data_IF_450110902346
#
_entry.id   IF_450110902346
#
_cell.length_a   1.000
_cell.length_b   1.000
_cell.length_c   1.000
_cell.angle_alpha   90.00
_cell.angle_beta   90.00
_cell.angle_gamma   90.00
#
_symmetry.space_group_name_H-M   'P 1'
#
loop_
_entity.id
_entity.type
_entity.pdbx_description
1 polymer ?
#
# COMPACT_ATOMS: atom_id res chain seq x y z
N UNK A 1 80.28 19.16 -42.91
CA UNK A 1 81.30 19.37 -41.98
C UNK A 1 81.03 18.87 -40.62
N UNK A 2 81.66 18.56 -40.10
CA UNK A 2 81.11 17.75 -38.56
C UNK A 2 80.16 17.45 -38.02
N UNK A 3 79.81 16.31 -37.93
CA UNK A 3 79.25 15.91 -36.56
C UNK A 3 78.84 16.20 -35.34
N UNK A 4 78.27 15.53 -34.16
CA UNK A 4 78.35 15.85 -33.32
C UNK A 4 76.85 16.11 -32.60
N UNK A 5 75.93 15.42 -32.29
CA UNK A 5 76.11 14.91 -30.74
C UNK A 5 74.94 13.57 -31.15
N UNK A 6 75.67 11.99 -30.36
CA UNK A 6 74.73 11.18 -29.71
C UNK A 6 74.44 11.52 -28.29
N UNK A 7 73.13 11.01 -28.00
CA UNK A 7 72.60 10.12 -26.88
C UNK A 7 72.03 8.91 -26.77
N UNK A 8 72.06 7.81 -26.57
CA UNK A 8 70.93 6.57 -26.66
C UNK A 8 70.81 6.61 -24.71
N UNK A 9 69.93 6.43 -24.45
CA UNK A 9 69.56 5.46 -23.13
C UNK A 9 68.22 4.98 -23.43
N UNK A 10 67.77 3.71 -23.37
CA UNK A 10 67.51 2.57 -22.76
C UNK A 10 65.83 2.89 -22.03
N UNK A 11 64.57 2.53 -22.49
CA UNK A 11 64.47 0.72 -21.85
C UNK A 11 63.11 0.58 -22.12
N UNK A 12 62.86 -1.22 -23.16
CA UNK A 12 61.19 -1.32 -22.95
C UNK A 12 60.44 -1.58 -21.87
N UNK A 13 59.38 -1.28 -21.69
CA UNK A 13 58.50 -2.49 -21.26
C UNK A 13 57.07 -2.07 -21.78
N UNK A 14 56.21 -3.29 -22.52
CA UNK A 14 55.00 -3.81 -22.11
C UNK A 14 53.86 -3.44 -21.94
N UNK A 15 52.68 -3.22 -22.41
CA UNK A 15 51.14 -3.05 -22.51
C UNK A 15 50.13 -2.69 -23.17
N UNK A 16 50.04 -4.06 -23.65
CA UNK A 16 48.61 -3.57 -25.20
C UNK A 16 47.39 -3.98 -24.29
N UNK A 17 46.91 -3.20 -23.41
CA UNK A 17 45.53 -3.95 -23.50
C UNK A 17 44.02 -3.80 -24.24
N UNK A 18 43.43 -4.73 -24.53
CA UNK A 18 42.73 -4.32 -25.45
C UNK A 18 41.12 -4.70 -25.06
N UNK A 19 40.55 -3.24 -24.84
CA UNK A 19 39.33 -3.31 -24.09
C UNK A 19 38.35 -3.74 -25.30
N UNK A 20 37.60 -4.85 -25.51
CA UNK A 20 36.58 -5.18 -25.72
C UNK A 20 35.71 -4.41 -25.19
N UNK A 21 34.89 -3.00 -25.89
CA UNK A 21 33.80 -2.67 -25.52
C UNK A 21 32.95 -3.15 -26.56
N UNK A 22 31.83 -4.25 -25.82
CA UNK A 22 30.25 -4.57 -26.61
C UNK A 22 29.35 -3.35 -26.06
N UNK A 23 29.46 -2.66 -27.62
CA UNK A 23 28.27 -1.68 -28.27
C UNK A 23 26.71 -2.92 -27.87
N UNK A 24 26.43 -2.27 -27.18
CA UNK A 24 25.09 -2.70 -26.96
C UNK A 24 24.10 -2.07 -27.58
N UNK A 25 23.07 -2.87 -28.22
CA UNK A 25 22.09 -2.03 -28.80
C UNK A 25 21.20 -1.28 -28.24
N UNK A 26 20.79 0.22 -27.89
CA UNK A 26 19.72 0.85 -27.33
C UNK A 26 19.39 1.19 -28.45
N UNK A 27 18.42 -0.08 -28.66
CA UNK A 27 16.71 -0.10 -29.07
C UNK A 27 16.23 1.68 -28.04
N UNK A 28 15.77 2.64 -28.95
CA UNK A 28 15.43 3.61 -28.79
C UNK A 28 13.92 3.43 -28.00
N UNK A 29 13.90 3.61 -26.94
CA UNK A 29 12.67 4.00 -26.19
C UNK A 29 11.95 5.37 -26.82
N UNK A 30 11.01 4.96 -27.52
CA UNK A 30 10.03 6.14 -27.42
C UNK A 30 9.65 6.29 -26.05
N UNK A 31 9.57 7.73 -25.58
CA UNK A 31 9.42 8.40 -23.94
C UNK A 31 7.62 7.38 -24.09
N UNK A 32 7.74 6.78 -23.29
CA UNK A 32 6.48 6.14 -22.63
C UNK A 32 5.96 7.55 -21.93
N UNK A 33 4.99 8.09 -22.38
CA UNK A 33 4.08 9.63 -21.35
C UNK A 33 3.28 8.67 -20.69
N UNK A 34 3.12 7.00 -20.45
CA UNK A 34 1.97 6.42 -19.36
C UNK A 34 3.05 6.88 -17.64
N UNK A 35 1.98 7.23 -16.92
CA UNK A 35 3.16 7.32 -15.48
C UNK A 35 2.47 5.59 -14.99
N UNK A 36 2.99 5.68 -13.57
CA UNK A 36 2.89 4.02 -12.93
C UNK A 36 2.43 4.74 -11.75
N UNK A 37 0.85 4.31 -10.88
CA UNK A 37 0.47 4.30 -10.16
C UNK A 37 0.77 3.10 -9.27
N UNK A 38 -0.17 2.99 -8.31
CA UNK A 38 0.40 2.40 -6.82
C UNK A 38 -1.07 1.76 -6.39
N UNK A 39 -1.38 0.66 -6.16
CA UNK A 39 -2.72 0.48 -5.53
C UNK A 39 -2.33 -0.10 -4.00
N UNK A 40 -2.69 0.76 -3.08
CA UNK A 40 -2.05 0.96 -1.65
C UNK A 40 -1.37 1.04 -1.69
N UNK A 41 -0.04 0.97 -0.45
CA UNK A 41 1.64 1.88 -0.15
C UNK A 41 2.15 0.38 -0.26
N UNK A 42 2.09 -0.64 0.12
CA UNK A 42 2.83 -1.73 0.26
C UNK A 42 2.57 -2.87 -0.83
N UNK A 43 1.36 -2.55 -1.84
CA UNK A 43 1.01 -2.89 -3.04
C UNK A 43 -0.22 -4.23 -2.88
N UNK A 44 -0.87 -4.83 -4.07
CA UNK A 44 -1.36 -5.78 -3.96
C UNK A 44 -0.80 -6.70 -5.27
N UNK A 45 -0.40 -7.04 -5.52
CA UNK A 45 0.03 -7.96 -6.71
C UNK A 45 -1.28 -9.02 -6.87
N UNK A 46 -1.28 -9.40 -8.50
CA UNK A 46 -2.01 -10.44 -9.22
C UNK A 46 -3.52 -9.94 -9.32
N UNK A 47 -3.58 -8.57 -9.36
CA UNK A 47 -4.42 -7.79 -9.58
C UNK A 47 -4.65 -7.70 -10.94
N UNK A 48 -5.42 -8.17 -11.98
CA UNK A 48 -5.84 -7.89 -13.25
C UNK A 48 -6.16 -6.33 -13.37
N UNK A 49 -5.74 -4.58 -14.05
CA UNK A 49 -6.16 -4.30 -14.45
C UNK A 49 -6.35 -3.47 -15.53
N UNK A 50 -7.42 -2.93 -15.93
CA UNK A 50 -7.26 -2.15 -17.32
C UNK A 50 -8.07 -1.04 -17.06
N UNK A 51 -7.64 0.17 -17.94
CA UNK A 51 -7.69 1.68 -18.59
C UNK A 51 -8.17 1.88 -20.21
N UNK A 52 -8.37 2.97 -20.29
CA UNK A 52 -8.93 3.18 -21.62
C UNK A 52 -7.87 2.66 -22.77
N UNK A 53 -6.60 2.59 -22.27
CA UNK A 53 -5.46 2.63 -23.14
C UNK A 53 -4.65 1.29 -22.73
N UNK A 54 -4.34 1.20 -21.11
CA UNK A 54 -3.72 -0.49 -21.01
C UNK A 54 -4.46 -0.75 -20.00
N UNK A 55 -3.75 -2.76 -20.01
CA UNK A 55 -3.75 -3.26 -19.39
C UNK A 55 -3.22 -4.32 -18.56
N UNK A 56 -2.82 -5.24 -17.73
CA UNK A 56 -1.99 -6.21 -17.61
C UNK A 56 -2.29 -6.86 -15.78
N UNK A 57 -1.73 -7.02 -15.18
CA UNK A 57 -1.27 -7.28 -13.75
C UNK A 57 -0.72 -6.56 -12.94
N UNK A 58 -1.19 -6.37 -12.03
CA UNK A 58 -0.55 -5.17 -10.82
C UNK A 58 0.63 -6.27 -10.65
N UNK A 59 2.19 -5.47 -10.51
CA UNK A 59 3.44 -6.04 -10.25
C UNK A 59 3.17 -5.99 -8.24
N UNK A 60 4.06 -6.47 -8.12
CA UNK A 60 5.27 -7.15 -6.61
C UNK A 60 4.68 -5.85 -5.70
N UNK A 61 5.08 -4.97 -6.34
CA UNK A 61 4.77 -3.70 -5.77
C UNK A 61 3.28 -2.99 -5.68
N UNK A 62 2.61 -3.63 -6.46
CA UNK A 62 1.01 -3.36 -6.81
C UNK A 62 0.92 -2.05 -7.97
N UNK A 63 2.11 -2.06 -8.81
CA UNK A 63 1.96 -1.15 -9.68
C UNK A 63 1.07 -1.62 -11.09
N UNK A 64 0.59 -0.76 -11.78
CA UNK A 64 -0.36 -0.41 -12.83
C UNK A 64 0.10 0.83 -13.48
N UNK A 65 0.02 0.67 -14.77
CA UNK A 65 -0.01 1.78 -15.80
C UNK A 65 -0.84 2.56 -16.41
N UNK A 66 -0.89 3.83 -16.44
CA UNK A 66 -1.89 4.67 -17.05
C UNK A 66 -1.31 5.79 -17.50
N UNK A 67 -2.67 6.45 -18.69
CA UNK A 67 -2.28 8.15 -18.89
C UNK A 67 -3.07 8.82 -17.89
N UNK A 68 -2.91 10.10 -17.78
CA UNK A 68 -2.99 11.24 -16.74
C UNK A 68 -4.43 11.21 -17.39
N UNK A 69 -5.86 11.38 -16.50
CA UNK A 69 -7.12 11.77 -16.68
C UNK A 69 -8.16 10.21 -16.83
N UNK A 70 -7.26 9.02 -17.44
CA UNK A 70 -7.88 7.65 -17.22
C UNK A 70 -8.52 7.61 -15.85
N UNK A 71 -9.59 6.38 -16.34
CA UNK A 71 -9.89 5.31 -15.10
C UNK A 71 -9.17 4.49 -15.18
N UNK A 72 -9.59 3.43 -13.80
CA UNK A 72 -8.91 2.25 -13.66
C UNK A 72 -9.98 1.38 -13.27
N UNK A 73 -10.00 -0.01 -13.96
CA UNK A 73 -10.81 -0.91 -12.93
C UNK A 73 -9.72 -1.76 -12.41
N UNK A 74 -10.16 -2.77 -11.78
CA UNK A 74 -9.67 -3.74 -10.97
C UNK A 74 -10.48 -5.10 -10.99
N UNK A 75 -9.68 -5.93 -10.87
CA UNK A 75 -10.23 -7.22 -10.73
C UNK A 75 -9.31 -8.50 -10.62
N UNK A 76 -9.56 -9.53 -9.85
CA UNK A 76 -8.99 -10.53 -9.50
C UNK A 76 -9.97 -12.10 -10.52
N UNK A 77 -8.51 -12.32 -11.02
CA UNK A 77 -9.23 -13.82 -12.18
C UNK A 77 -9.88 -12.56 -12.94
N UNK A 78 -11.43 -13.81 -12.87
CA UNK A 78 -12.57 -13.45 -13.18
C UNK A 78 -13.84 -12.71 -12.95
N UNK A 79 -13.43 -12.39 -11.19
CA UNK A 79 -14.09 -11.40 -10.46
C UNK A 79 -13.92 -9.49 -10.51
N UNK A 80 -14.65 -9.29 -10.59
CA UNK A 80 -14.44 -7.55 -10.95
C UNK A 80 -14.34 -7.11 -9.51
N UNK A 81 -13.51 -5.97 -8.99
CA UNK A 81 -13.78 -5.71 -8.13
C UNK A 81 -14.30 -4.09 -8.13
N UNK A 82 -13.90 -3.28 -9.02
CA UNK A 82 -14.08 -2.30 -8.60
C UNK A 82 -13.73 -1.84 -10.04
N UNK A 83 -14.39 -0.80 -10.94
CA UNK A 83 -14.46 0.01 -11.85
C UNK A 83 -14.71 1.53 -11.97
N UNK A 84 -14.29 2.20 -13.04
CA UNK A 84 -14.24 3.55 -13.11
C UNK A 84 -13.21 4.34 -11.94
N UNK A 85 -12.35 3.95 -11.09
CA UNK A 85 -11.44 4.72 -10.48
C UNK A 85 -11.18 5.74 -11.23
N UNK A 86 -10.89 7.03 -10.28
CA UNK A 86 -9.72 7.81 -11.28
C UNK A 86 -8.59 6.93 -10.99
N UNK A 87 -7.42 7.46 -12.00
CA UNK A 87 -6.02 6.47 -12.08
C UNK A 87 -5.07 7.93 -11.63
N UNK A 88 -4.44 7.33 -10.56
CA UNK A 88 -3.41 8.27 -10.21
C UNK A 88 -2.20 7.52 -9.51
N UNK A 89 -1.26 8.50 -8.54
CA UNK A 89 -0.24 7.70 -8.12
C UNK A 89 0.13 7.31 -6.99
N UNK A 90 -1.08 6.98 -6.21
CA UNK A 90 -1.80 6.46 -4.89
C UNK A 90 -3.04 5.89 -5.04
N UNK A 91 -3.66 4.85 -5.54
CA UNK A 91 -5.21 4.68 -5.39
C UNK A 91 -5.06 3.56 -4.53
N UNK A 92 -6.23 3.68 -3.54
CA UNK A 92 -6.57 2.61 -2.39
C UNK A 92 -7.58 2.05 -2.55
N UNK A 93 -8.30 1.22 -1.83
CA UNK A 93 -9.91 0.32 -1.32
C UNK A 93 -10.49 1.27 -1.16
N UNK A 94 -10.24 2.55 -0.36
CA UNK A 94 -11.13 3.59 -0.42
C UNK A 94 -12.03 4.51 -1.92
N UNK A 95 -10.78 4.39 -2.61
CA UNK A 95 -11.24 4.79 -4.01
C UNK A 95 -12.13 3.73 -4.85
N UNK A 96 -12.24 2.59 -4.54
CA UNK A 96 -13.20 1.70 -4.92
C UNK A 96 -14.93 1.74 -4.94
N UNK A 97 -15.22 2.39 -3.96
CA UNK A 97 -16.12 2.71 -3.95
C UNK A 97 -16.98 4.27 -4.29
N UNK A 98 -17.75 4.74 -4.82
CA UNK A 98 -17.76 6.05 -5.66
C UNK A 98 -18.38 7.15 -4.27
N UNK A 99 -19.05 6.31 -3.62
CA UNK A 99 -19.74 7.33 -2.35
C UNK A 99 -18.74 7.49 -1.25
N UNK A 100 -17.83 6.24 -1.09
CA UNK A 100 -16.25 6.83 -0.30
C UNK A 100 -15.36 7.71 -1.03
N UNK A 101 -14.83 8.37 -2.28
CA UNK A 101 -14.58 8.90 -2.94
C UNK A 101 -15.51 10.01 -3.19
N UNK A 102 -16.56 10.24 -2.66
CA UNK A 102 -17.24 11.76 -2.90
C UNK A 102 -16.85 11.64 -1.46
N UNK A 103 -16.92 11.06 -0.06
CA UNK A 103 -16.46 11.62 1.03
C UNK A 103 -14.86 11.82 0.85
N UNK A 104 -14.15 11.65 0.58
CA UNK A 104 -12.64 11.66 0.39
C UNK A 104 -12.49 13.36 -0.12
N UNK A 105 -13.59 14.10 -0.99
CA UNK A 105 -13.14 15.32 -1.12
C UNK A 105 -13.61 16.14 -0.30
N UNK A 106 -13.73 16.14 1.01
CA UNK A 106 -13.85 16.52 1.91
C UNK A 106 -13.42 16.52 3.46
N UNK A 107 -12.24 17.31 4.03
CA UNK A 107 -11.13 17.07 5.21
C UNK A 107 -12.27 16.82 6.60
N UNK A 108 -11.59 16.62 7.39
CA UNK A 108 -12.14 17.14 8.52
C UNK A 108 -11.18 18.07 9.53
N UNK A 109 -11.27 18.66 10.46
CA UNK A 109 -10.83 19.39 11.16
C UNK A 109 -10.30 18.84 12.32
N UNK A 110 -9.64 18.79 12.83
CA UNK A 110 -8.64 17.98 13.75
C UNK A 110 -9.05 19.41 15.50
N UNK A 111 -8.13 18.71 16.41
CA UNK A 111 -8.16 19.64 17.80
C UNK A 111 -7.61 20.46 17.64
N UNK A 112 -6.78 20.86 16.40
CA UNK A 112 -5.70 22.15 16.72
C UNK A 112 -6.82 23.21 15.50
N UNK A 113 -7.81 23.05 15.26
CA UNK A 113 -8.68 23.60 14.23
C UNK A 113 -8.06 23.61 12.58
N UNK A 114 -7.40 22.55 12.14
CA UNK A 114 -6.42 22.28 11.30
C UNK A 114 -6.96 21.07 10.11
N UNK A 115 -7.27 21.66 9.19
CA UNK A 115 -7.44 20.35 7.96
C UNK A 115 -6.71 19.02 7.85
N UNK A 116 -7.52 17.92 8.12
CA UNK A 116 -6.84 16.63 7.79
C UNK A 116 -7.42 15.66 7.41
N UNK A 117 -7.08 15.16 6.31
CA UNK A 117 -7.83 13.74 5.94
C UNK A 117 -7.55 12.56 6.79
N UNK A 118 -6.62 12.63 7.78
CA UNK A 118 -6.51 10.95 8.40
C UNK A 118 -7.84 11.04 9.29
N UNK A 119 -8.14 12.13 9.68
CA UNK A 119 -9.92 11.90 10.65
C UNK A 119 -10.63 11.28 9.09
N UNK A 120 -10.72 11.66 8.77
CA UNK A 120 -11.81 11.77 7.42
C UNK A 120 -11.63 9.90 6.92
N UNK A 121 -10.43 9.41 6.46
CA UNK A 121 -9.78 8.28 6.11
C UNK A 121 -10.67 7.25 7.15
N UNK A 122 -9.86 7.39 8.41
CA UNK A 122 -10.77 6.66 9.44
C UNK A 122 -11.87 6.22 9.62
N UNK A 123 -12.57 7.61 9.56
CA UNK A 123 -14.31 7.42 9.71
C UNK A 123 -14.36 6.38 8.42
N UNK A 124 -13.73 6.28 7.17
CA UNK A 124 -14.84 5.61 6.42
C UNK A 124 -14.12 4.44 6.31
N UNK A 125 -12.97 3.82 7.14
CA UNK A 125 -12.81 2.52 7.45
C UNK A 125 -14.04 1.68 8.16
N UNK A 126 -15.09 2.47 8.30
CA UNK A 126 -16.62 1.82 9.27
C UNK A 126 -17.49 1.53 8.08
N UNK A 127 -16.98 1.64 6.78
CA UNK A 127 -17.29 1.26 5.65
C UNK A 127 -18.20 -0.12 5.19
N UNK A 128 -18.99 -1.08 5.21
CA UNK A 128 -19.42 -2.31 5.13
C UNK A 128 -19.06 -2.77 3.73
N UNK A 129 -18.77 -2.51 2.95
CA UNK A 129 -18.80 -2.91 1.28
C UNK A 129 -17.05 -2.61 1.68
N UNK A 130 -16.43 -1.63 1.62
CA UNK A 130 -15.11 -1.50 1.98
C UNK A 130 -14.29 -2.60 2.41
N UNK A 131 -15.23 -3.18 3.64
CA UNK A 131 -14.84 -3.99 5.02
C UNK A 131 -14.89 -5.19 4.44
N UNK A 132 -15.73 -5.88 3.48
CA UNK A 132 -15.95 -7.06 2.95
C UNK A 132 -15.14 -7.26 1.91
N UNK A 133 -14.77 -6.47 1.18
CA UNK A 133 -13.72 -6.32 -0.21
C UNK A 133 -12.70 -6.32 0.54
N UNK A 134 -11.93 -5.69 0.85
CA UNK A 134 -10.54 -5.55 2.13
C UNK A 134 -10.37 -7.43 2.61
N UNK A 135 -11.61 -7.74 3.81
CA UNK A 135 -11.49 -9.35 4.02
C UNK A 135 -11.31 -9.84 2.81
N UNK A 136 -11.70 -10.09 1.95
CA UNK A 136 -11.89 -11.11 0.67
C UNK A 136 -10.33 -11.06 0.39
N UNK A 137 -10.01 -9.89 -0.54
CA UNK A 137 -8.30 -9.55 -0.61
C UNK A 137 -7.77 -10.06 0.27
N UNK A 138 -7.49 -9.21 1.43
CA UNK A 138 -6.84 -10.45 2.75
C UNK A 138 -7.17 -11.90 3.11
N UNK A 139 -7.88 -12.41 2.80
CA UNK A 139 -8.04 -13.52 2.47
C UNK A 139 -7.44 -14.80 1.82
N UNK A 140 -7.52 -13.92 0.46
CA UNK A 140 -6.68 -14.37 -0.92
C UNK A 140 -5.13 -13.98 -0.74
N UNK A 141 -5.07 -13.40 0.34
CA UNK A 141 -3.11 -13.25 0.18
C UNK A 141 -2.13 -14.75 0.17
N UNK A 142 -1.17 -14.93 -0.54
CA UNK A 142 -0.75 -15.85 -0.25
C UNK A 142 -0.71 -16.73 1.16
N UNK A 143 -0.26 -15.60 1.78
CA UNK A 143 0.43 -16.21 3.22
C UNK A 143 -0.84 -15.93 4.04
N UNK A 144 -0.47 -16.07 5.22
CA UNK A 144 -2.10 -16.17 6.19
C UNK A 144 -1.98 -14.64 6.96
N UNK A 145 -0.76 -14.39 7.15
CA UNK A 145 -0.22 -13.07 7.68
C UNK A 145 0.55 -12.23 7.26
N UNK A 146 0.10 -10.82 6.55
CA UNK A 146 0.71 -9.67 5.79
C UNK A 146 1.32 -9.19 6.99
N UNK A 147 2.66 -9.19 6.88
CA UNK A 147 4.16 -8.83 7.38
C UNK A 147 4.06 -7.08 7.49
N UNK A 148 4.72 -6.78 8.22
CA UNK A 148 5.22 -5.38 8.46
C UNK A 148 6.19 -4.56 7.23
N UNK A 149 5.40 -3.33 6.36
CA UNK A 149 6.14 -3.19 5.28
C UNK A 149 5.93 -4.41 3.67
N UNK A 150 4.57 -5.40 4.20
CA UNK A 150 4.44 -6.27 3.16
C UNK A 150 2.65 -5.58 2.44
N UNK A 151 2.91 -6.07 1.30
CA UNK A 151 1.27 -5.73 0.79
C UNK A 151 0.36 -7.35 0.06
N UNK A 152 -0.83 -7.16 -0.41
CA UNK A 152 -1.33 -8.48 -0.43
C UNK A 152 -0.11 -9.03 -2.04
N UNK A 153 -0.15 -10.59 -1.79
CA UNK A 153 0.37 -11.44 -2.69
C UNK A 153 -0.88 -12.20 -3.63
N UNK A 154 -1.57 -12.17 -4.53
CA UNK A 154 -2.18 -13.28 -5.19
C UNK A 154 -1.72 -13.91 -5.95
N UNK A 155 -1.29 -14.83 -5.90
CA UNK A 155 -0.61 -15.45 -7.55
C UNK A 155 -1.31 -16.39 -7.95
N UNK A 156 -0.62 -16.42 -9.39
CA UNK A 156 -1.70 -17.12 -10.41
C UNK A 156 -2.09 -18.52 -10.05
N UNK A 157 -1.98 -19.40 -8.71
CA UNK A 157 -2.18 -20.64 -8.62
C UNK A 157 -3.80 -19.84 -8.20
N UNK A 158 -3.52 -19.34 -7.09
CA UNK A 158 -4.93 -18.54 -6.01
C UNK A 158 -5.99 -18.42 -6.95
N UNK A 159 -5.60 -17.65 -8.41
CA UNK A 159 -6.37 -16.92 -9.24
C UNK A 159 -6.94 -17.82 -10.31
N UNK A 160 -5.91 -19.08 -10.48
CA UNK A 160 -6.87 -19.87 -11.69
C UNK A 160 -7.93 -21.05 -10.87
N UNK A 161 -7.90 -21.39 -9.11
CA UNK A 161 -8.56 -21.78 -8.66
C UNK A 161 -9.79 -21.12 -8.39
N UNK A 162 -9.63 -20.00 -8.28
CA UNK A 162 -10.73 -18.81 -7.98
C UNK A 162 -11.64 -19.11 -9.15
N UNK A 163 -11.06 -18.40 -10.03
CA UNK A 163 -12.02 -19.05 -11.97
C UNK A 163 -12.58 -20.12 -12.00
N UNK A 164 -11.97 -21.16 -11.47
CA UNK A 164 -12.54 -22.54 -11.45
C UNK A 164 -14.15 -22.38 -10.53
N UNK A 165 -14.08 -21.98 -9.56
CA UNK A 165 -14.75 -21.86 -8.51
C UNK A 165 -15.81 -20.94 -8.46
N UNK A 166 -15.46 -19.75 -8.91
CA UNK A 166 -16.56 -18.85 -9.39
C UNK A 166 -17.85 -18.90 -9.81
N UNK A 167 -17.89 -20.35 -11.02
CA UNK A 167 -18.63 -20.64 -11.98
C UNK A 167 -20.03 -21.19 -10.64
N UNK A 168 -19.19 -22.13 -9.56
CA UNK A 168 -20.01 -22.94 -8.78
C UNK A 168 -20.55 -22.47 -7.67
N UNK A 169 -20.19 -21.32 -7.01
CA UNK A 169 -20.88 -20.42 -6.02
C UNK A 169 -22.77 -20.74 -6.29
N UNK A 170 -23.46 -20.45 -4.84
CA UNK A 170 -24.90 -20.17 -5.32
C UNK A 170 -25.41 -18.76 -5.60
N UNK A 171 -24.35 -18.19 -5.38
CA UNK A 171 -24.78 -16.79 -6.17
C UNK A 171 -23.73 -15.94 -6.29
N UNK A 172 -23.60 -14.93 -6.60
CA UNK A 172 -22.15 -13.90 -7.22
C UNK A 172 -21.83 -13.16 -5.92
N UNK A 173 -20.58 -12.96 -5.50
CA UNK A 173 -20.38 -12.13 -4.40
C UNK A 173 -20.83 -10.55 -4.31
N UNK A 174 -21.17 -10.59 -3.23
CA UNK A 174 -21.71 -8.87 -3.03
C UNK A 174 -21.41 -8.30 -1.86
N UNK A 175 -20.62 -7.18 -2.47
CA UNK A 175 -20.13 -6.68 -1.00
C UNK A 175 -20.74 -5.96 0.10
N UNK A 176 -21.76 -5.58 -1.10
CA UNK A 176 -23.01 -4.62 -0.46
C UNK A 176 -23.70 -5.15 1.01
N UNK A 177 -23.60 -6.46 0.83
CA UNK A 177 -24.48 -7.42 1.99
C UNK A 177 -24.11 -6.96 3.31
N UNK A 178 -24.74 -7.26 4.14
CA UNK A 178 -24.08 -6.74 5.96
C UNK A 178 -22.83 -7.83 6.22
N UNK A 179 -22.33 -7.61 6.76
CA UNK A 179 -21.29 -7.82 7.66
C UNK A 179 -21.39 -9.53 8.08
N UNK A 180 -22.39 -9.87 8.79
CA UNK A 180 -23.08 -11.34 8.96
C UNK A 180 -23.46 -11.90 8.00
N UNK A 181 -23.94 -11.64 6.91
CA UNK A 181 -24.52 -12.31 5.71
C UNK A 181 -22.65 -12.33 4.95
N UNK A 182 -22.21 -11.68 4.62
CA UNK A 182 -20.81 -11.91 4.20
C UNK A 182 -20.07 -12.59 4.84
N UNK A 183 -20.16 -12.70 6.12
CA UNK A 183 -19.15 -14.02 6.83
C UNK A 183 -20.03 -15.01 7.35
N UNK A 184 -20.80 -14.94 6.64
CA UNK A 184 -21.78 -16.53 6.86
C UNK A 184 -21.15 -17.84 6.56
N UNK A 185 -21.14 -18.37 7.98
CA UNK A 185 -20.88 -20.14 7.81
C UNK A 185 -21.86 -20.94 8.05
N UNK A 186 -21.40 -22.67 8.05
CA UNK A 186 -22.49 -23.18 8.71
C UNK A 186 -23.22 -23.76 7.59
N UNK A 187 -24.46 -23.84 7.93
CA UNK A 187 -25.75 -24.32 6.80
C UNK A 187 -26.18 -23.33 5.66
N UNK A 188 -25.46 -21.61 6.02
CA UNK A 188 -25.94 -21.06 5.14
C UNK A 188 -24.71 -20.34 4.68
N UNK A 189 -23.42 -21.25 4.32
CA UNK A 189 -21.96 -20.53 3.50
C UNK A 189 -22.12 -19.11 3.02
N UNK A 190 -21.36 -18.37 3.31
CA UNK A 190 -21.93 -16.96 2.30
C UNK A 190 -21.03 -17.47 0.72
N UNK A 191 -21.40 -16.92 -0.50
CA UNK A 191 -20.50 -16.73 -1.73
C UNK A 191 -18.67 -16.66 -1.28
N UNK A 192 -18.42 -15.89 -0.38
CA UNK A 192 -17.06 -15.80 0.18
C UNK A 192 -16.65 -16.93 0.50
N UNK A 193 -17.49 -17.04 1.32
CA UNK A 193 -16.57 -18.47 2.19
C UNK A 193 -16.75 -19.74 1.57
N UNK A 194 -18.01 -19.71 0.65
CA UNK A 194 -17.88 -20.87 -0.68
C UNK A 194 -16.64 -20.97 -1.52
N UNK A 195 -15.98 -19.70 -1.97
CA UNK A 195 -15.29 -19.33 -2.80
C UNK A 195 -13.73 -20.38 -2.14
N UNK A 196 -13.21 -19.38 -0.84
CA UNK A 196 -11.97 -19.46 -0.05
C UNK A 196 -11.84 -21.28 0.30
N UNK A 197 -13.22 -22.07 0.26
CA UNK A 197 -13.22 -23.37 0.70
C UNK A 197 -12.72 -23.98 -0.28
N UNK A 198 -12.77 -23.59 -1.60
CA UNK A 198 -12.57 -24.44 -2.64
C UNK A 198 -10.96 -23.97 -3.92
N UNK A 199 -10.06 -22.97 -2.46
CA UNK A 199 -8.86 -22.70 -2.47
C UNK A 199 -7.69 -23.17 -2.05
N UNK A 200 -6.87 -24.07 -2.35
CA UNK A 200 -5.53 -23.93 -1.58
C UNK A 200 -4.50 -22.99 -1.39
N UNK A 201 -4.03 -22.49 -0.60
CA UNK A 201 -3.03 -21.45 -0.42
C UNK A 201 -1.87 -22.23 -0.10
N UNK A 202 -1.52 -23.83 -0.48
CA UNK A 202 -0.47 -24.37 -0.10
C UNK A 202 0.30 -24.95 -1.88
N UNK A 203 1.66 -25.10 -1.89
CA UNK A 203 2.06 -25.89 -3.44
C UNK A 203 1.25 -26.74 -4.28
N UNK A 204 1.34 -27.38 -4.88
CA UNK A 204 0.67 -28.21 -5.45
C UNK A 204 0.60 -29.67 -4.97
N UNK A 205 2.09 -30.09 -4.61
CA UNK A 205 1.82 -31.81 -4.08
C UNK A 205 1.51 -31.48 -2.42
N UNK A 206 1.21 -30.28 -1.67
CA UNK A 206 0.87 -29.96 -0.70
C UNK A 206 0.23 -31.10 -0.13
N UNK A 207 -0.22 -31.72 0.79
CA UNK A 207 -1.10 -33.28 1.46
C UNK A 207 -2.53 -32.10 1.71
N UNK A 208 -2.22 -31.13 2.08
CA UNK A 208 -3.43 -29.76 2.39
C UNK A 208 -4.27 -29.63 1.50
N UNK A 209 -3.68 -29.69 -0.19
CA UNK A 209 -4.75 -29.66 -0.83
C UNK A 209 -5.49 -30.61 -1.56
N UNK A 210 -5.13 -32.32 -0.83
CA UNK A 210 -6.01 -32.86 -0.91
C UNK A 210 -7.46 -33.34 -0.66
N UNK A 211 -8.37 -33.91 -1.25
CA UNK A 211 -9.21 -33.68 -0.83
C UNK A 211 -9.08 -34.46 0.44
N UNK A 212 -10.16 -33.81 1.48
CA UNK A 212 -10.42 -34.17 3.00
C UNK A 212 -10.65 -35.80 3.14
N UNK A 213 -9.90 -36.60 3.74
CA UNK A 213 -10.31 -38.21 3.99
C UNK A 213 -11.29 -38.26 4.54
N UNK A 214 -12.30 -39.60 3.62
CA UNK A 214 -13.84 -39.54 4.34
C UNK A 214 -13.93 -39.71 5.47
N UNK A 215 -14.68 -40.28 6.08
CA UNK A 215 -15.30 -40.85 7.39
C UNK A 215 -15.02 -42.65 7.24
N UNK A 216 -15.63 -42.66 6.11
CA UNK A 216 -15.42 -44.59 6.06
C UNK A 216 -14.13 -44.90 5.56
N UNK A 217 -13.08 -44.23 4.76
CA UNK A 217 -11.84 -44.12 4.61
C UNK A 217 -11.37 -44.16 6.26
N UNK A 218 -11.20 -43.33 7.05
CA UNK A 218 -11.09 -43.42 8.65
C UNK A 218 -11.31 -44.86 8.55
N UNK A 219 -12.50 -45.33 9.08
CA UNK A 219 -13.28 -46.68 9.73
C UNK A 219 -12.56 -47.47 9.29
N UNK A 220 -12.66 -47.70 8.19
CA UNK A 220 -11.62 -48.83 7.32
C UNK A 220 -9.84 -48.94 7.49
N UNK A 221 -9.67 -48.11 7.93
CA UNK A 221 -8.20 -48.20 8.13
C UNK A 221 -7.95 -48.53 9.78
N UNK A 222 -6.46 -49.49 9.99
CA UNK A 222 -5.95 -49.93 10.90
C UNK A 222 -5.90 -49.15 12.11
N UNK A 223 -6.38 -49.61 13.35
CA UNK A 223 -5.78 -48.57 14.43
C UNK A 223 -4.60 -48.33 14.46
N UNK A 224 -3.76 -47.64 15.10
CA UNK A 224 -2.69 -47.64 15.44
C UNK A 224 -2.40 -48.13 16.55
N UNK A 225 -1.38 -49.53 16.61
CA UNK A 225 -0.59 -49.93 17.63
C UNK A 225 -0.44 -49.11 18.94
N UNK A 226 -0.64 -49.57 20.05
CA UNK A 226 -0.23 -49.39 21.36
C UNK A 226 1.67 -49.50 21.65
N UNK A 227 2.01 -50.31 20.80
CA UNK A 227 3.57 -50.74 21.34
C UNK A 227 4.56 -49.73 19.93
N UNK A 228 5.23 -48.81 20.45
CA UNK A 228 5.75 -47.81 19.65
C UNK A 228 6.62 -49.17 18.10
N UNK A 229 6.73 -49.92 18.64
CA UNK A 229 7.83 -50.85 18.10
C UNK A 229 7.16 -52.08 16.88
N UNK A 230 6.14 -51.47 16.72
CA UNK A 230 4.93 -52.55 16.23
C UNK A 230 4.32 -51.72 15.05
N UNK A 231 4.75 -50.30 15.07
CA UNK A 231 4.11 -49.65 14.10
C UNK A 231 4.93 -49.63 12.91
N UNK A 232 3.90 -49.79 11.87
CA UNK A 232 4.51 -50.35 10.39
C UNK A 232 4.74 -49.04 9.49
N UNK A 233 5.94 -48.43 9.41
CA UNK A 233 5.82 -46.99 8.67
C UNK A 233 5.08 -47.02 7.20
N UNK A 234 5.12 -48.54 6.76
CA UNK A 234 4.00 -48.51 5.12
C UNK A 234 2.56 -48.55 5.17
N UNK A 235 1.80 -48.83 6.46
CA UNK A 235 0.31 -48.49 6.88
C UNK A 235 0.25 -46.76 7.08
N UNK A 236 -0.92 -46.72 6.75
CA UNK A 236 -1.68 -45.55 6.92
C UNK A 236 -2.93 -45.82 8.00
N UNK A 237 -2.51 -45.57 9.14
CA UNK A 237 -3.51 -45.92 10.30
C UNK A 237 -4.63 -44.52 10.24
N UNK A 238 -5.65 -45.36 11.19
CA UNK A 238 -7.04 -44.52 11.20
C UNK A 238 -6.74 -43.45 11.96
N UNK A 239 -5.82 -42.89 13.04
CA UNK A 239 -5.38 -41.70 13.27
C UNK A 239 -4.45 -40.62 12.57
N UNK A 240 -4.11 -41.58 11.87
CA UNK A 240 -3.09 -40.69 10.64
C UNK A 240 -4.12 -40.18 9.79
N UNK A 241 -4.82 -40.90 9.14
CA UNK A 241 -5.90 -39.90 8.24
C UNK A 241 -6.81 -39.27 8.90
N UNK A 242 -7.53 -39.70 10.18
CA UNK A 242 -7.87 -38.80 11.15
C UNK A 242 -7.13 -37.04 11.32
N UNK A 243 -5.85 -37.26 11.73
CA UNK A 243 -4.79 -35.76 12.01
C UNK A 243 -5.16 -35.33 10.52
N UNK A 244 -5.15 -36.13 9.61
CA UNK A 244 -4.91 -35.23 8.09
C UNK A 244 -6.45 -35.04 7.50
N UNK A 245 -7.20 -35.08 7.89
CA UNK A 245 -8.62 -35.01 7.35
C UNK A 245 -8.70 -33.27 8.89
N UNK A 246 -8.30 -33.68 10.16
CA UNK A 246 -8.62 -32.41 10.85
C UNK A 246 -7.63 -30.91 10.49
N UNK A 247 -6.36 -31.33 10.07
CA UNK A 247 -5.50 -30.38 8.80
C UNK A 247 -5.94 -29.52 7.88
N UNK A 248 -6.65 -30.42 6.72
CA UNK A 248 -6.92 -30.20 5.48
C UNK A 248 -8.05 -29.17 6.02
N UNK A 249 -9.38 -29.71 7.00
CA UNK A 249 -10.54 -28.65 7.40
C UNK A 249 -9.78 -27.25 8.06
N UNK A 250 -8.89 -27.54 8.97
CA UNK A 250 -8.20 -26.37 9.39
C UNK A 250 -7.21 -25.51 8.65
N UNK A 251 -7.22 -25.99 7.31
CA UNK A 251 -6.27 -24.88 6.53
C UNK A 251 -7.20 -24.31 5.43
N UNK A 252 -8.45 -24.28 5.59
CA UNK A 252 -9.12 -23.65 4.74
C UNK A 252 -9.78 -22.39 5.48
N UNK A 253 -9.20 -21.40 5.18
CA UNK A 253 -9.44 -20.12 5.10
C UNK A 253 -11.09 -19.90 5.27
N UNK A 254 -11.33 -18.58 5.94
CA UNK A 254 -12.66 -18.05 5.79
C UNK A 254 -12.15 -16.44 6.20
N UNK A 255 -13.25 -15.92 5.68
CA UNK A 255 -13.87 -14.50 5.45
C UNK A 255 -13.52 -13.85 7.55
N UNK A 256 -14.52 -14.58 8.14
CA UNK A 256 -14.24 -14.62 9.23
C UNK A 256 -13.28 -14.37 10.21
N UNK A 257 -12.01 -15.14 10.25
CA UNK A 257 -10.71 -15.01 10.83
C UNK A 257 -10.56 -13.38 10.30
N UNK A 258 -10.79 -12.94 9.75
CA UNK A 258 -10.44 -11.30 9.38
C UNK A 258 -11.44 -10.50 9.85
N UNK A 259 -11.16 -9.91 11.56
CA UNK A 259 -12.16 -9.02 12.01
C UNK A 259 -12.07 -7.85 11.44
N UNK A 260 -13.19 -6.62 12.12
CA UNK A 260 -12.83 -5.60 11.35
C UNK A 260 -11.27 -4.70 11.96
N UNK A 261 -11.17 -4.91 12.78
CA UNK A 261 -10.11 -4.16 13.48
C UNK A 261 -8.71 -5.33 12.66
N UNK A 262 -8.71 -6.14 12.51
CA UNK A 262 -7.79 -6.31 11.36
C UNK A 262 -7.55 -5.75 10.42
N UNK A 263 -9.01 -5.45 9.57
CA UNK A 263 -9.16 -4.60 8.46
C UNK A 263 -8.47 -3.53 8.79
N UNK A 264 -9.29 -2.84 9.14
CA UNK A 264 -8.69 -1.47 9.78
C UNK A 264 -7.43 -1.28 10.53
N UNK A 265 -6.93 -2.18 10.65
CA UNK A 265 -5.10 -1.74 11.19
C UNK A 265 -4.63 -2.08 9.48
N UNK A 266 -5.00 -2.62 8.63
CA UNK A 266 -4.24 -3.24 7.43
C UNK A 266 -4.38 -1.85 6.63
N UNK A 267 -5.39 -1.07 6.48
CA UNK A 267 -5.65 -0.06 5.64
C UNK A 267 -5.28 1.37 6.35
N UNK A 268 -5.46 1.54 7.56
CA UNK A 268 -4.88 2.54 8.48
C UNK A 268 -3.00 2.93 8.25
N UNK A 269 -2.38 1.50 8.17
CA UNK A 269 -1.03 1.71 8.01
C UNK A 269 -0.74 2.04 6.36
N UNK A 270 -1.74 1.07 5.27
CA UNK A 270 -1.10 1.75 4.16
C UNK A 270 -1.72 3.30 3.89
N UNK A 271 -2.59 3.56 4.52
CA UNK A 271 -3.01 5.23 4.31
C UNK A 271 -1.91 6.13 4.85
N UNK A 272 -1.53 5.77 6.08
CA UNK A 272 -0.47 6.18 6.85
C UNK A 272 0.79 6.41 6.09
N UNK A 273 1.21 4.95 5.32
CA UNK A 273 2.36 5.09 4.58
C UNK A 273 2.07 6.17 3.47
N UNK A 274 1.06 5.95 3.11
CA UNK A 274 0.98 7.04 1.52
C UNK A 274 0.87 8.50 2.06
N UNK A 275 0.09 9.08 3.16
CA UNK A 275 0.38 10.44 3.89
C UNK A 275 1.40 10.75 3.85
N UNK A 276 2.61 9.62 5.01
CA UNK A 276 3.96 9.87 4.89
C UNK A 276 4.93 10.26 3.56
N UNK A 277 4.34 9.61 2.52
CA UNK A 277 5.40 9.47 1.03
C UNK A 277 4.89 10.96 0.82
N UNK A 278 4.03 11.23 0.29
CA UNK A 278 3.78 12.34 0.35
C UNK A 278 3.99 12.96 1.37
N UNK A 279 3.59 13.43 2.48
CA UNK A 279 4.67 14.42 3.29
C UNK A 279 5.94 14.65 3.23
N UNK A 280 6.76 13.42 2.74
CA UNK A 280 8.46 13.40 2.61
C UNK A 280 8.92 14.08 0.84
N UNK A 281 7.80 14.53 0.40
CA UNK A 281 8.26 15.05 -0.84
C UNK A 281 8.10 16.88 -0.76
N UNK A 282 7.51 16.95 0.73
CA UNK A 282 7.73 18.83 1.22
C UNK A 282 8.50 18.81 2.38
N UNK A 283 8.77 19.79 2.81
CA UNK A 283 10.01 20.43 3.87
C UNK A 283 9.76 22.11 3.96
N UNK A 284 10.45 22.41 5.20
CA UNK A 284 10.12 23.82 5.11
C UNK A 284 11.21 24.91 4.95
N UNK A 285 11.89 25.42 4.32
CA UNK A 285 12.69 26.22 4.32
C UNK A 285 14.27 26.54 5.35
N UNK A 286 13.17 26.57 6.40
CA UNK A 286 13.89 26.21 8.38
C UNK A 286 13.08 25.57 8.97
N UNK A 287 13.26 24.50 9.71
CA UNK A 287 12.97 23.96 10.59
C UNK A 287 12.71 24.35 12.62
N UNK A 288 13.79 25.52 12.40
CA UNK A 288 13.80 26.11 13.68
C UNK A 288 14.39 27.94 13.35
N UNK A 289 13.09 28.28 13.44
CA UNK A 289 13.87 30.18 13.73
C UNK A 289 13.94 30.48 14.98
N UNK A 290 14.90 31.43 14.86
CA UNK A 290 15.60 31.94 16.24
C UNK A 290 15.07 33.70 15.78
N UNK A 291 14.84 34.31 16.96
CA UNK A 291 14.20 35.65 16.81
C UNK A 291 14.73 35.98 18.05
N UNK A 292 14.98 37.22 17.87
CA UNK A 292 15.19 38.19 19.38
C UNK A 292 14.05 38.45 19.37
N UNK A 293 13.60 39.10 20.82
CA UNK A 293 12.25 39.30 21.67
C UNK A 293 11.90 40.79 20.94
N UNK A 294 12.53 41.44 20.68
CA UNK A 294 12.82 43.19 20.28
C UNK A 294 12.96 43.01 18.62
N UNK A 295 12.53 42.08 17.78
CA UNK A 295 12.49 42.16 16.22
C UNK A 295 10.99 41.91 16.15
N UNK A 296 9.88 42.91 16.23
CA UNK A 296 9.27 42.46 15.66
C UNK A 296 8.73 42.29 14.03
N UNK A 297 9.65 42.15 13.58
CA UNK A 297 9.63 42.61 11.80
C UNK A 297 8.59 40.71 11.38
N UNK A 298 8.03 41.57 10.44
CA UNK A 298 7.29 40.14 9.51
C UNK A 298 8.32 39.65 9.22
N UNK A 299 8.21 37.86 9.64
CA UNK A 299 9.46 36.78 9.26
C UNK A 299 8.47 35.88 8.01
N UNK A 300 9.10 34.94 6.95
CA UNK A 300 8.33 34.24 6.44
C UNK A 300 9.03 32.50 6.64
N UNK A 301 8.49 31.60 6.45
CA UNK A 301 8.46 30.37 6.49
C UNK A 301 7.75 30.02 4.95
N UNK A 302 9.03 28.93 3.97
CA UNK A 302 8.06 28.73 2.95
C UNK A 302 8.33 26.75 2.74
N UNK A 303 6.94 26.55 2.36
CA UNK A 303 6.61 25.44 1.66
C UNK A 303 7.52 25.11 0.33
N UNK A 304 8.45 24.29 0.24
CA UNK A 304 8.93 22.97 -0.61
C UNK A 304 8.77 22.16 -1.13
N UNK A 305 8.95 22.20 -2.14
CA UNK A 305 8.72 20.55 -2.83
C UNK A 305 10.36 19.93 -3.12
N UNK A 306 10.00 18.49 -3.21
CA UNK A 306 11.12 17.85 -3.55
C UNK A 306 11.16 17.43 -5.01
N UNK A 307 12.38 18.03 -5.83
CA UNK A 307 11.73 17.72 -7.48
C UNK A 307 10.77 18.06 -7.96
N UNK A 308 10.79 19.10 -8.56
CA UNK A 308 9.23 19.92 -9.24
C UNK A 308 8.81 21.03 -8.48
N UNK A 309 7.55 21.86 -9.05
CA UNK A 309 7.26 22.67 -9.10
C UNK A 309 5.97 22.62 -7.58
N UNK A 310 5.89 23.95 -6.62
CA UNK A 310 5.45 23.99 -6.07
C UNK A 310 3.80 23.70 -5.74
N UNK A 311 3.21 22.96 -6.13
CA UNK A 311 2.04 23.45 -6.59
C UNK A 311 0.94 22.62 -5.62
N UNK A 312 0.36 23.63 -4.65
CA UNK A 312 -0.19 23.51 -3.92
C UNK A 312 -1.91 24.04 -4.04
N UNK A 313 -3.20 23.46 -3.60
CA UNK A 313 -4.36 23.35 -3.56
C UNK A 313 -4.74 24.72 -2.39
N UNK A 314 -4.53 24.11 -1.24
CA UNK A 314 -4.67 24.93 0.12
C UNK A 314 -3.55 25.21 1.01
N UNK A 315 -3.70 26.18 1.83
CA UNK A 315 -3.08 26.15 2.86
C UNK A 315 -3.19 26.87 3.94
N UNK A 316 -3.46 26.40 5.21
CA UNK A 316 -3.50 26.59 6.55
C UNK A 316 -2.33 27.10 7.78
N UNK A 317 -2.27 28.04 8.33
CA UNK A 317 -1.40 27.79 9.62
C UNK A 317 -1.90 28.60 10.61
N UNK A 318 -1.85 28.05 11.61
CA UNK A 318 -1.59 28.37 13.10
C UNK A 318 -0.10 28.75 14.29
N UNK A 319 -0.55 28.99 15.37
CA UNK A 319 0.39 29.36 15.98
C UNK A 319 -0.12 28.24 17.40
N UNK A 320 0.98 27.76 17.95
CA UNK A 320 0.71 26.81 19.29
C UNK A 320 0.28 27.63 20.39
N UNK A 321 1.16 28.89 20.45
CA UNK A 321 1.17 29.82 21.50
C UNK A 321 1.34 31.69 20.63
N UNK A 322 -0.27 31.56 20.29
CA UNK A 322 -0.75 33.06 19.40
C UNK A 322 -0.24 34.26 20.57
N UNK A 323 -0.14 34.01 21.94
CA UNK A 323 0.23 35.36 22.55
C UNK A 323 2.04 35.25 22.14
N UNK A 324 2.53 34.21 21.77
CA UNK A 324 3.73 34.58 21.55
C UNK A 324 4.47 35.05 20.28
N UNK A 325 3.77 34.02 19.26
CA UNK A 325 3.98 34.09 17.96
C UNK A 325 2.66 34.16 16.79
N UNK A 326 2.33 35.01 16.19
CA UNK A 326 1.21 35.07 15.92
C UNK A 326 1.79 34.97 13.80
N UNK A 327 0.25 34.52 13.06
CA UNK A 327 0.66 34.58 12.16
C UNK A 327 -0.28 35.51 11.38
N UNK A 328 0.22 36.11 10.69
CA UNK A 328 0.47 37.14 10.08
C UNK A 328 -0.88 37.28 8.76
N UNK A 329 0.06 36.03 7.66
CA UNK A 329 -0.48 36.03 6.36
C UNK A 329 -0.19 34.72 6.24
N UNK A 330 -1.04 34.19 5.20
CA UNK A 330 -0.65 32.66 4.69
C UNK A 330 -0.94 33.36 3.04
N UNK A 331 -0.25 32.36 1.91
CA UNK A 331 0.18 32.55 0.63
C UNK A 331 -0.41 30.87 0.27
N UNK A 332 -0.97 30.26 -0.14
CA UNK A 332 -0.75 28.94 -0.99
C UNK A 332 -0.73 28.72 -1.98
N UNK A 333 -0.35 29.77 -2.67
CA UNK A 333 0.47 29.87 -4.41
C UNK A 333 1.85 30.03 -4.33
N UNK A 334 2.07 30.18 -3.33
CA UNK A 334 4.05 30.98 -3.26
C UNK A 334 4.66 30.05 -2.12
N UNK A 335 3.67 29.08 -1.24
CA UNK A 335 3.40 28.30 0.15
C UNK A 335 4.49 28.98 1.30
N UNK A 336 3.98 30.52 1.45
CA UNK A 336 4.50 30.90 2.05
C UNK A 336 3.52 31.56 3.26
N UNK A 337 4.35 31.56 4.10
CA UNK A 337 3.89 32.10 5.87
C UNK A 337 4.48 32.77 6.19
N UNK A 338 3.94 34.07 6.66
CA UNK A 338 4.28 35.09 7.24
C UNK A 338 3.62 35.03 9.06
N UNK A 339 4.85 35.46 9.60
CA UNK A 339 4.62 35.66 11.03
C UNK A 339 5.37 36.65 11.86
N UNK A 340 5.08 36.61 12.75
CA UNK A 340 6.12 38.18 13.90
C UNK A 340 5.77 37.47 15.36
N UNK A 341 6.88 37.83 16.54
CA UNK A 341 7.02 37.67 17.48
C UNK A 341 6.28 38.77 18.11
N UNK A 342 5.54 38.14 19.56
CA UNK A 342 4.99 38.92 20.16
C UNK A 342 5.35 38.84 21.78
N UNK A 343 6.06 37.67 22.28
CA UNK A 343 6.42 36.94 23.07
C UNK A 343 7.69 38.12 23.66
N UNK A 344 8.02 37.07 24.73
CA UNK A 344 9.36 37.81 25.55
C UNK A 344 10.48 36.71 25.26
N UNK A 345 11.34 36.93 25.88
CA UNK A 345 13.24 36.35 25.49
C UNK A 345 12.86 35.14 26.36
N UNK A 346 13.01 33.84 25.90
CA UNK A 346 12.49 32.88 26.27
C UNK A 346 11.48 32.09 26.12
N UNK A 347 11.13 32.97 25.17
CA UNK A 347 9.39 32.20 25.00
C UNK A 347 9.98 30.94 23.75
N UNK A 348 8.74 29.97 23.48
CA UNK A 348 9.20 29.26 22.49
C UNK A 348 7.30 28.95 21.41
N UNK A 349 7.31 28.98 20.63
CA UNK A 349 6.33 28.10 19.86
C UNK A 349 6.41 27.42 18.75
N UNK A 350 5.04 27.04 18.43
CA UNK A 350 5.41 25.82 17.14
C UNK A 350 3.97 26.70 15.65
N UNK A 351 4.46 26.69 14.74
CA UNK A 351 3.93 27.09 13.48
C UNK A 351 3.66 25.83 12.83
N UNK A 352 1.89 25.60 12.97
CA UNK A 352 1.87 24.22 12.61
C UNK A 352 0.73 24.85 10.75
N UNK A 353 1.78 24.14 9.75
CA UNK A 353 1.18 24.59 8.51
C UNK A 353 0.74 22.88 8.22
N UNK A 354 -0.52 23.67 7.83
CA UNK A 354 -1.21 22.20 7.07
C UNK A 354 -1.47 22.46 5.47
N UNK A 355 -1.67 21.85 4.53
CA UNK A 355 -1.61 22.47 3.18
C UNK A 355 -2.13 20.73 2.69
N UNK A 356 -2.49 20.79 1.03
CA UNK A 356 -3.44 20.18 0.08
C UNK A 356 -2.37 20.14 -1.00
N UNK A 357 -1.87 19.02 -1.38
CA UNK A 357 -1.04 19.17 -2.77
C UNK A 357 -2.24 19.14 -3.93
N UNK A 358 -1.99 19.40 -5.02
CA UNK A 358 -3.09 19.36 -6.08
C UNK A 358 -3.25 18.25 -6.56
N UNK A 359 -1.88 17.53 -6.49
CA UNK A 359 -2.06 15.63 -7.31
C UNK A 359 -2.86 14.67 -6.33
N UNK A 360 -3.58 15.00 -4.96
CA UNK A 360 -3.88 14.04 -3.86
C UNK A 360 -5.01 14.81 -3.45
N UNK A 361 -6.05 14.68 -2.51
CA UNK A 361 -6.73 14.83 -1.85
C UNK A 361 -6.04 15.13 -0.24
N UNK A 362 -5.25 14.56 -0.25
CA UNK A 362 -4.53 14.20 1.19
C UNK A 362 -4.06 15.70 1.82
N UNK A 363 -3.88 16.04 3.07
CA UNK A 363 -3.59 17.32 3.65
C UNK A 363 -2.70 16.73 4.25
N UNK A 364 -1.45 17.31 4.19
CA UNK A 364 -0.09 17.35 4.73
C UNK A 364 0.26 18.46 5.89
N UNK A 365 1.01 17.97 7.00
CA UNK A 365 1.65 18.68 7.89
C UNK A 365 2.62 18.95 7.91
N UNK A 366 3.16 20.24 8.33
CA UNK A 366 4.68 20.44 8.86
C UNK A 366 4.41 21.27 9.70
N UNK A 367 6.09 21.56 10.39
CA UNK A 367 6.17 22.62 11.90
C UNK A 367 7.18 23.00 11.71
N UNK A 368 6.94 24.31 12.04
CA UNK A 368 8.14 25.34 12.41
C UNK A 368 8.31 25.39 13.90
N UNK A 369 9.50 26.05 14.44
CA UNK A 369 9.71 25.77 15.60
C UNK A 369 10.48 27.00 15.68
N UNK A 370 9.81 28.12 16.30
CA UNK A 370 10.43 29.67 16.79
C UNK A 370 10.49 29.30 18.27
N UNK A 371 12.26 29.97 18.33
CA UNK A 371 12.92 30.14 19.40
C UNK A 371 12.97 31.64 19.45
N UNK A 372 12.45 32.67 20.80
CA UNK A 372 12.60 33.73 20.93
C UNK A 372 13.51 34.28 21.87
N UNK A 373 14.22 35.21 21.58
CA UNK A 373 15.89 35.11 22.22
C UNK A 373 15.80 36.02 23.04
#
# INVERSE_FOLDING_TARGET
>A
MRSVHRFQLTLTLVGTLVLAGCFDDSGGSAADDTLAGRLNFNGVSGLGYQTASQSGTTTDSGEFRYYPGETVEFRVGDLSLAQGIPAGQYVTFLEFFPEVRTALQAPLVDSEGLSTHTLREQQLLQNVPLNNLSRLLIALNWTENIGEGEGIEIRERVIRQLNAALPGLSSPIDFNVSEAEFTAEGSNVSPANQLLAEICFYPEDDPLCQPPPTLEEIDNAPSRPLDENAIDPDVVYSEDLAALRSRILESVRTVTEIDNEAVKTYLSRELKAITTAVANRYYLDEEVASVPAGDTAIKSVAIRKIGGDLALAELEAISTRPQDVQIHATNWQSGEVEYFVAGPAGGESELLLSFRPEDTYRWVRKQLRVLIR
#
